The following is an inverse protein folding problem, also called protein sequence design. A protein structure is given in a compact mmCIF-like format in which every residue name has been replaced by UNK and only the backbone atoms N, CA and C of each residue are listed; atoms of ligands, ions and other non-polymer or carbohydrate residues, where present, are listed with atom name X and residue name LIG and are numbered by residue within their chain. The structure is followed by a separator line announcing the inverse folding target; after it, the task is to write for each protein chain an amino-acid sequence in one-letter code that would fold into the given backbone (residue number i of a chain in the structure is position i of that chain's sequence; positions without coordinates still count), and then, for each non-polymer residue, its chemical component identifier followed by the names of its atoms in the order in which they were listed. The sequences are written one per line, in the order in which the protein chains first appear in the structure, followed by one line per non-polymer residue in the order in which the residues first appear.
data_IF_050534717486
#
_entry.id   IF_050534717486
#
_cell.length_a   1.000
_cell.length_b   1.000
_cell.length_c   1.000
_cell.angle_alpha   90.00
_cell.angle_beta   90.00
_cell.angle_gamma   90.00
#
_symmetry.space_group_name_H-M   'P 1'
#
loop_
_entity.id
_entity.type
_entity.pdbx_description
1 polymer ?
#
# COMPACT_ATOMS: atom_id res chain seq x y z
N UNK A 1 -11.48 -7.78 8.29
CA UNK A 1 -10.58 -6.34 7.32
C UNK A 1 -9.74 -6.52 8.30
N UNK A 2 -8.31 -6.85 7.67
CA UNK A 2 -6.82 -6.97 8.84
C UNK A 2 -6.33 -5.83 8.67
N UNK A 3 -6.06 -5.15 9.98
CA UNK A 3 -5.68 -4.34 10.01
C UNK A 3 -3.58 -4.76 10.48
N UNK A 4 -3.11 -3.03 10.10
CA UNK A 4 -1.37 -3.50 10.29
C UNK A 4 -1.38 -1.95 9.92
N UNK A 5 0.29 -1.40 10.54
CA UNK A 5 0.75 -0.81 10.36
C UNK A 5 2.35 -1.15 9.56
N UNK A 6 2.59 0.03 8.94
CA UNK A 6 3.47 -0.30 7.88
C UNK A 6 4.55 1.17 7.26
N UNK A 7 5.77 1.31 7.07
CA UNK A 7 6.15 2.15 6.99
C UNK A 7 6.05 2.91 5.14
N UNK A 8 5.46 3.66 4.68
CA UNK A 8 5.64 4.06 3.66
C UNK A 8 6.95 4.46 3.10
N UNK A 9 6.87 3.59 1.83
CA UNK A 9 8.28 3.45 1.25
C UNK A 9 8.26 4.18 0.02
N UNK A 10 9.57 5.03 -0.23
CA UNK A 10 9.58 5.37 -1.99
C UNK A 10 11.20 5.14 -2.09
N UNK A 11 11.31 5.69 -3.08
CA UNK A 11 13.00 5.77 -4.28
C UNK A 11 13.36 7.07 -4.38
N UNK A 12 14.32 7.19 -3.96
CA UNK A 12 15.42 8.76 -3.54
C UNK A 12 15.47 8.53 -5.30
N UNK A 13 14.72 8.92 -6.47
CA UNK A 13 14.31 8.93 -7.65
C UNK A 13 13.38 10.18 -7.98
N UNK A 14 13.93 10.90 -9.09
CA UNK A 14 12.44 11.92 -9.46
C UNK A 14 11.13 11.03 -10.14
N UNK A 15 10.61 11.57 -9.30
CA UNK A 15 8.60 10.78 -9.92
C UNK A 15 8.76 9.52 -9.14
N UNK A 16 9.12 8.93 -8.58
CA UNK A 16 8.67 7.84 -7.87
C UNK A 16 7.82 7.55 -7.09
N UNK A 17 7.06 6.49 -7.15
CA UNK A 17 5.60 6.46 -6.40
C UNK A 17 6.11 5.83 -5.23
N UNK A 18 5.32 6.84 -3.95
CA UNK A 18 5.32 6.25 -2.97
C UNK A 18 4.26 5.15 -2.52
N UNK A 19 4.57 4.19 -1.81
CA UNK A 19 3.84 2.57 -2.00
C UNK A 19 3.89 2.28 -0.30
N UNK A 20 3.49 1.06 0.01
CA UNK A 20 3.64 0.34 1.29
C UNK A 20 3.50 -1.55 0.88
N UNK A 21 4.27 -1.81 1.44
CA UNK A 21 4.50 -3.17 1.31
C UNK A 21 3.65 -3.94 2.91
N UNK A 22 2.27 -4.96 1.98
CA UNK A 22 1.14 -5.43 2.85
C UNK A 22 1.76 -6.80 3.60
N UNK A 23 1.88 -6.50 5.10
CA UNK A 23 2.77 -7.64 6.10
C UNK A 23 1.86 -9.25 5.60
N UNK A 24 1.31 -9.23 5.18
CA UNK A 24 0.61 -10.81 5.12
C UNK A 24 1.18 -11.27 3.24
N UNK A 25 0.44 -12.86 3.21
CA UNK A 25 0.30 -13.07 2.11
C UNK A 25 -1.34 -12.69 1.32
N UNK A 26 -1.10 -11.71 0.05
CA UNK A 26 -2.67 -12.03 -0.96
C UNK A 26 -2.54 -12.52 -1.60
N UNK A 27 -1.76 -13.70 -1.51
CA UNK A 27 -1.96 -14.91 -2.23
C UNK A 27 -3.20 -16.06 -1.43
N UNK A 28 -2.23 -15.94 -0.38
CA UNK A 28 -3.62 -17.00 0.71
C UNK A 28 -4.91 -16.17 1.65
N UNK A 29 -4.96 -14.76 1.20
CA UNK A 29 -5.99 -14.12 1.56
C UNK A 29 -6.93 -13.69 0.25
N UNK A 30 -6.24 -14.01 -0.93
CA UNK A 30 -7.37 -13.66 -1.82
C UNK A 30 -7.22 -14.44 -3.21
N UNK A 31 -6.66 -15.18 -2.91
CA UNK A 31 -6.24 -16.47 -3.57
C UNK A 31 -5.77 -15.87 -5.23
N UNK A 32 -5.25 -15.00 -5.38
CA UNK A 32 -4.57 -14.42 -6.33
C UNK A 32 -3.20 -14.03 -5.98
N UNK A 33 -2.49 -14.35 -7.46
CA UNK A 33 -0.76 -13.46 -7.17
C UNK A 33 -0.62 -12.87 -8.12
N UNK A 34 -1.59 -12.35 -8.82
CA UNK A 34 -1.85 -11.08 -10.03
C UNK A 34 -2.16 -10.19 -9.25
N UNK A 35 -2.33 -8.70 -10.06
CA UNK A 35 -2.62 -7.88 -9.37
C UNK A 35 -4.41 -7.97 -8.81
N UNK A 36 -4.70 -7.34 -7.73
CA UNK A 36 -5.86 -7.25 -6.61
C UNK A 36 -6.04 -5.90 -6.39
N UNK A 37 -7.53 -5.61 -7.17
CA UNK A 37 -8.08 -4.36 -7.02
C UNK A 37 -9.03 -4.78 -5.16
N UNK A 38 -8.14 -3.66 -4.27
CA UNK A 38 -8.78 -3.70 -3.19
C UNK A 38 -9.60 -2.19 -2.66
N UNK A 39 -10.39 -1.94 -1.51
CA UNK A 39 -10.71 -1.04 -1.30
C UNK A 39 -10.49 -1.21 0.65
N UNK A 40 -10.33 -0.19 1.14
CA UNK A 40 -9.83 -0.35 2.63
C UNK A 40 -9.83 1.15 3.05
N UNK A 41 -9.06 1.41 4.34
CA UNK A 41 -8.89 2.86 4.82
C UNK A 41 -7.84 2.87 5.18
N UNK A 42 -7.06 3.77 5.23
CA UNK A 42 -6.15 4.51 6.26
C UNK A 42 -6.47 5.17 6.71
N UNK A 43 -5.51 5.52 8.25
CA UNK A 43 -5.91 7.02 9.13
C UNK A 43 -7.38 7.53 8.61
N UNK A 44 -8.04 6.29 8.90
CA UNK A 44 -9.67 6.81 8.61
C UNK A 44 -10.24 7.22 7.25
N UNK A 45 -9.52 7.71 6.45
CA UNK A 45 -9.78 8.11 5.03
C UNK A 45 -10.26 6.67 3.78
N UNK A 46 -11.18 6.44 3.48
CA UNK A 46 -11.56 5.42 2.35
C UNK A 46 -10.71 5.66 1.25
N UNK A 47 -10.64 4.61 0.61
CA UNK A 47 -8.95 4.59 -0.25
C UNK A 47 -9.92 3.30 -1.38
N UNK A 48 -9.47 3.05 -2.48
CA UNK A 48 -9.55 1.99 -3.69
C UNK A 48 -8.58 1.84 -4.33
N UNK A 49 -7.66 1.19 -4.31
CA UNK A 49 -6.19 0.68 -5.68
C UNK A 49 -6.19 -0.10 -5.59
N UNK A 50 -4.99 -0.61 -6.08
CA UNK A 50 -4.78 -2.30 -6.68
C UNK A 50 -2.99 -2.75 -5.59
N UNK A 51 -3.34 -3.65 -5.05
CA UNK A 51 -2.02 -4.85 -5.06
C UNK A 51 -1.57 -5.23 -5.77
N UNK A 52 0.08 -4.98 -6.01
CA UNK A 52 0.88 -5.06 -7.18
C UNK A 52 1.46 -5.94 -6.72
N UNK A 53 2.05 -7.54 -7.53
CA UNK A 53 2.82 -7.91 -6.97
C UNK A 53 3.90 -7.98 -6.69
N UNK A 54 5.20 -8.27 -6.00
CA UNK A 54 6.65 -7.54 -5.68
C UNK A 54 7.36 -9.08 -6.43
N UNK A 55 6.73 -9.78 -6.06
CA UNK A 55 7.43 -11.44 -6.54
C UNK A 55 7.83 -11.98 -4.84
N UNK A 56 7.85 -13.24 -4.92
CA UNK A 56 7.83 -13.64 -3.44
C UNK A 56 6.97 -13.80 -2.30
N UNK A 57 5.49 -13.78 -3.21
CA UNK A 57 4.44 -13.64 -2.00
C UNK A 57 3.98 -12.31 -1.98
N UNK A 58 5.12 -10.91 -2.00
CA UNK A 58 4.96 -9.68 -1.60
C UNK A 58 3.82 -9.04 -2.62
N UNK A 59 3.13 -7.96 -1.91
CA UNK A 59 1.87 -6.82 -2.70
C UNK A 59 2.82 -5.85 -2.58
N UNK A 60 2.53 -4.91 -3.12
CA UNK A 60 2.80 -3.47 -2.96
C UNK A 60 1.69 -2.35 -2.73
N UNK A 61 1.33 -1.65 -2.42
CA UNK A 61 0.04 -0.41 -2.52
C UNK A 61 0.74 0.65 -3.07
N UNK A 62 0.14 1.35 -4.26
CA UNK A 62 0.67 2.57 -3.64
C UNK A 62 -0.12 3.63 -3.39
N UNK A 63 0.12 4.56 -2.66
CA UNK A 63 -0.68 5.37 -1.56
C UNK A 63 -0.42 6.83 -2.61
N UNK A 64 -1.70 7.12 -3.07
CA UNK A 64 -1.62 8.35 -3.77
C UNK A 64 -0.64 9.62 -2.79
N UNK A 65 -0.48 10.38 -3.59
CA UNK A 65 0.08 11.81 -2.89
C UNK A 65 -1.64 12.86 -2.24
N UNK A 66 -2.40 12.77 -2.68
CA UNK A 66 -3.50 12.97 -2.03
C UNK A 66 -4.11 12.68 -0.88
N UNK A 67 -3.85 11.32 -0.66
CA UNK A 67 -4.31 10.71 0.32
C UNK A 67 -3.17 10.49 1.56
N UNK A 68 -1.60 11.24 1.47
CA UNK A 68 -1.01 11.64 2.57
C UNK A 68 -0.79 12.37 2.68
N UNK A 69 -1.06 13.52 2.03
CA UNK A 69 -1.44 14.93 2.06
C UNK A 69 -2.61 14.93 3.13
N UNK A 70 -3.90 14.20 2.85
CA UNK A 70 -4.48 14.00 3.96
C UNK A 70 -4.74 13.61 5.17
N UNK A 71 -3.55 12.78 5.51
CA UNK A 71 -3.67 12.32 6.71
C UNK A 71 -1.73 12.86 7.16
N UNK A 72 -1.35 13.89 6.40
CA UNK A 72 -0.30 14.24 7.26
C UNK A 72 0.87 13.45 6.76
N UNK A 73 1.00 12.35 6.59
CA UNK A 73 2.11 11.63 6.16
C UNK A 73 2.70 11.24 5.09
N UNK A 74 4.15 11.28 5.16
CA UNK A 74 5.13 10.98 3.34
C UNK A 74 5.85 9.55 3.81
N UNK A 75 7.06 9.94 3.01
CA UNK A 75 7.65 8.33 3.25
C UNK A 75 8.56 8.70 4.43
N UNK A 76 8.76 7.24 4.78
CA UNK A 76 9.49 7.37 6.32
C UNK A 76 8.02 6.99 7.62
N UNK A 77 7.27 7.39 7.28
CA UNK A 77 6.06 7.31 8.23
C UNK A 77 5.57 6.08 8.48
N UNK A 78 4.85 5.54 9.64
CA UNK A 78 3.75 5.00 9.95
C UNK A 78 2.57 5.59 9.41
N UNK A 79 1.65 4.38 8.39
CA UNK A 79 0.31 4.56 8.19
C UNK A 79 -0.56 3.36 8.95
#
# INVERSE_FOLDING_TARGET
MKKFNTKLITYDIPGAWTFLTVPFSVEKEYGSKAKVKVKGTIHRLSYESTLLPLGGGKHNLVVKKEIRTKIVKDAGDMV
#
